data_IF_332998544257
#
_entry.id   IF_332998544257
#
_cell.length_a   1.000
_cell.length_b   1.000
_cell.length_c   1.000
_cell.angle_alpha   90.00
_cell.angle_beta   90.00
_cell.angle_gamma   90.00
#
_symmetry.space_group_name_H-M   'P 1'
#
loop_
_entity.id
_entity.type
_entity.pdbx_description
1 polymer ?
#
# COMPACT_ATOMS: atom_id res chain seq x y z
N UNK A 1 17.19 18.95 10.48
CA UNK A 1 16.10 18.62 10.13
C UNK A 1 16.55 16.62 9.77
N UNK A 2 17.43 16.31 9.33
CA UNK A 2 17.68 14.85 8.99
C UNK A 2 17.80 13.78 10.22
N UNK A 3 18.01 15.19 11.85
CA UNK A 3 18.13 14.15 13.06
C UNK A 3 16.68 13.54 13.34
N UNK A 4 15.50 13.61 12.89
CA UNK A 4 14.34 14.05 13.94
C UNK A 4 13.51 12.68 13.03
N UNK A 5 13.73 12.24 11.67
CA UNK A 5 13.16 11.05 10.72
C UNK A 5 13.46 9.60 11.70
N UNK A 6 12.20 8.90 11.54
CA UNK A 6 12.46 7.60 12.33
C UNK A 6 13.50 6.85 11.51
N UNK A 7 13.84 5.57 11.83
CA UNK A 7 14.56 4.88 10.69
C UNK A 7 14.41 4.01 9.94
N UNK A 8 12.93 4.77 9.06
CA UNK A 8 12.64 3.96 8.27
C UNK A 8 13.42 5.53 6.99
N UNK A 9 13.86 6.75 7.53
CA UNK A 9 13.69 7.92 7.00
C UNK A 9 14.86 7.83 5.88
N UNK A 10 15.92 6.90 5.80
CA UNK A 10 16.92 6.64 5.16
C UNK A 10 16.51 5.91 3.83
N UNK A 11 15.65 4.89 3.83
CA UNK A 11 14.85 4.34 2.96
C UNK A 11 14.09 5.39 1.87
N UNK A 12 13.72 6.54 2.64
CA UNK A 12 12.80 7.89 1.86
C UNK A 12 14.05 8.68 0.70
N UNK A 13 15.64 8.80 1.51
CA UNK A 13 16.50 9.09 0.70
C UNK A 13 17.02 8.23 -0.11
N UNK A 14 16.89 7.06 0.20
CA UNK A 14 17.54 6.41 -1.49
C UNK A 14 16.26 5.78 -2.05
N UNK A 15 14.96 6.27 -2.21
CA UNK A 15 14.01 6.37 -2.91
C UNK A 15 14.41 7.67 -4.06
N UNK A 16 14.23 8.74 -3.00
CA UNK A 16 14.80 10.23 -3.72
C UNK A 16 15.63 10.02 -4.67
N UNK A 17 17.02 9.06 -3.86
CA UNK A 17 18.43 9.58 -5.04
C UNK A 17 17.69 8.74 -6.00
N UNK A 18 17.38 7.28 -6.25
CA UNK A 18 16.94 6.57 -7.26
C UNK A 18 16.16 6.97 -8.56
N UNK A 19 14.85 8.26 -7.70
CA UNK A 19 14.54 8.82 -8.35
C UNK A 19 14.96 9.77 -9.34
N UNK A 20 16.02 10.53 -8.74
CA UNK A 20 16.78 11.35 -9.68
C UNK A 20 17.75 10.36 -10.85
N UNK A 21 18.07 9.36 -10.24
CA UNK A 21 19.05 8.50 -11.35
C UNK A 21 18.00 7.86 -12.10
N UNK A 22 16.38 8.00 -12.13
CA UNK A 22 15.51 7.23 -12.88
C UNK A 22 15.64 7.29 -14.53
N UNK A 23 15.98 8.35 -15.30
CA UNK A 23 16.10 8.19 -16.45
C UNK A 23 17.45 7.86 -16.74
N UNK A 24 18.62 8.06 -15.95
CA UNK A 24 20.21 7.32 -16.37
C UNK A 24 19.80 5.94 -16.05
N UNK A 25 19.39 5.39 -15.10
CA UNK A 25 19.42 3.64 -15.36
C UNK A 25 18.22 2.81 -15.76
N UNK A 26 17.07 3.86 -16.07
CA UNK A 26 16.62 3.03 -17.37
C UNK A 26 17.24 2.83 -18.86
N UNK A 27 17.93 3.73 -18.82
CA UNK A 27 19.04 4.11 -20.49
C UNK A 27 20.02 2.99 -20.29
N UNK A 28 20.52 2.68 -18.91
CA UNK A 28 21.52 1.88 -18.49
C UNK A 28 21.94 0.42 -18.99
N UNK A 29 22.91 -0.66 -19.71
CA UNK A 29 22.75 -1.62 -18.96
C UNK A 29 22.96 -2.31 -17.70
N UNK A 30 23.28 -3.32 -17.25
CA UNK A 30 23.42 -3.63 -16.08
C UNK A 30 25.08 -3.34 -15.57
N UNK A 31 26.04 -2.99 -16.25
CA UNK A 31 27.34 -2.80 -16.19
C UNK A 31 27.65 -1.76 -15.79
N UNK A 32 26.73 -0.75 -16.94
CA UNK A 32 26.75 1.03 -17.04
C UNK A 32 26.36 1.30 -15.40
N UNK A 33 25.20 0.42 -15.48
CA UNK A 33 24.46 0.95 -13.37
C UNK A 33 25.71 0.67 -12.86
N UNK A 34 26.53 -0.46 -12.19
CA UNK A 34 27.07 -0.47 -11.64
C UNK A 34 28.32 0.45 -11.85
N UNK A 35 29.16 0.52 -13.03
CA UNK A 35 29.82 1.88 -12.90
C UNK A 35 29.19 3.52 -12.78
N UNK A 36 28.01 3.29 -13.08
CA UNK A 36 27.30 4.55 -12.32
C UNK A 36 27.53 4.63 -11.43
N UNK A 37 27.58 3.80 -10.34
CA UNK A 37 27.23 3.74 -8.94
C UNK A 37 27.97 3.97 -7.79
N UNK A 38 29.38 3.48 -9.05
CA UNK A 38 30.43 3.02 -8.73
C UNK A 38 31.31 4.85 -8.86
N UNK A 39 30.85 5.68 -9.91
CA UNK A 39 31.41 7.06 -9.96
C UNK A 39 30.46 8.10 -9.41
N UNK A 40 29.18 8.00 -9.02
CA UNK A 40 28.32 8.63 -7.67
C UNK A 40 28.12 9.96 -9.02
N UNK A 41 26.81 10.25 -9.91
CA UNK A 41 26.61 10.40 -10.59
C UNK A 41 26.13 11.96 -9.85
N UNK A 42 26.36 13.60 -10.15
CA UNK A 42 25.76 14.41 -9.39
C UNK A 42 24.08 14.20 -8.79
N UNK A 43 24.41 14.43 -7.46
CA UNK A 43 22.91 14.21 -6.81
C UNK A 43 22.60 15.56 -6.75
N UNK A 44 21.51 16.29 -7.31
CA UNK A 44 20.84 17.00 -6.00
C UNK A 44 20.15 17.26 -4.27
N UNK A 45 21.13 17.61 -3.78
CA UNK A 45 21.14 17.26 -2.57
C UNK A 45 19.94 17.68 -1.43
N UNK A 46 19.53 19.24 -2.12
CA UNK A 46 18.59 19.72 -1.50
C UNK A 46 17.22 19.33 -2.25
N UNK A 47 17.31 18.91 -3.39
CA UNK A 47 16.55 17.90 -3.75
C UNK A 47 15.75 17.09 -3.18
N UNK A 48 16.85 15.77 -2.91
CA UNK A 48 17.25 14.97 -2.60
C UNK A 48 16.22 14.80 -1.49
N UNK A 49 17.02 15.77 -0.30
CA UNK A 49 15.82 15.76 1.13
C UNK A 49 14.25 16.76 1.11
N UNK A 50 14.58 17.25 0.51
CA UNK A 50 12.73 17.54 0.12
C UNK A 50 11.76 16.72 -0.32
N UNK A 51 12.49 16.04 -1.19
CA UNK A 51 11.42 14.76 -1.94
C UNK A 51 11.22 13.56 -0.79
N UNK A 52 12.92 13.15 -0.13
CA UNK A 52 12.30 12.39 1.15
C UNK A 52 11.34 13.05 2.23
N UNK A 53 11.88 13.91 2.47
CA UNK A 53 10.61 14.28 3.33
C UNK A 53 9.39 14.26 3.20
N UNK A 54 8.93 14.24 1.88
CA UNK A 54 7.45 14.09 0.96
C UNK A 54 7.43 12.89 0.83
N UNK A 55 7.68 11.85 0.77
CA UNK A 55 7.94 10.80 0.74
C UNK A 55 7.39 9.85 1.59
N UNK A 56 7.93 10.66 3.09
CA UNK A 56 8.27 9.82 4.42
C UNK A 56 6.76 10.47 4.94
N UNK A 57 6.18 11.59 4.68
CA UNK A 57 5.23 12.57 4.98
C UNK A 57 3.80 11.78 4.62
N UNK A 58 3.69 11.06 2.91
CA UNK A 58 2.93 10.78 2.32
C UNK A 58 2.76 9.23 2.38
N UNK A 59 4.28 8.19 3.51
CA UNK A 59 3.57 6.60 3.31
C UNK A 59 3.15 6.29 4.71
N UNK A 60 2.28 5.74 4.38
CA UNK A 60 1.88 4.85 6.07
C UNK A 60 3.05 4.52 6.69
N UNK A 61 2.91 4.52 7.82
CA UNK A 61 4.38 4.25 8.37
C UNK A 61 4.36 2.61 8.52
N UNK A 62 3.29 1.82 9.05
CA UNK A 62 3.41 0.73 8.65
C UNK A 62 4.07 -0.25 7.41
N UNK A 63 4.23 0.64 5.90
CA UNK A 63 4.30 0.12 5.00
C UNK A 63 6.03 0.27 5.07
N UNK A 64 6.83 0.98 6.15
CA UNK A 64 8.31 0.56 6.19
C UNK A 64 8.51 -0.25 7.61
N UNK A 65 7.85 -1.27 7.90
CA UNK A 65 7.81 -2.00 9.24
C UNK A 65 9.19 -2.97 8.65
N UNK A 66 10.00 -2.84 9.34
CA UNK A 66 10.84 -4.02 9.34
C UNK A 66 11.17 -4.52 10.91
N UNK A 67 10.84 -5.83 10.70
CA UNK A 67 11.16 -7.24 12.36
C UNK A 67 12.64 -6.64 12.80
N UNK A 68 13.67 -6.38 12.19
CA UNK A 68 14.93 -5.72 12.86
C UNK A 68 15.53 -4.35 12.55
N UNK A 69 14.49 -4.03 12.50
CA UNK A 69 14.42 -2.23 12.71
C UNK A 69 15.06 -1.74 14.40
N UNK A 70 15.82 -0.91 14.65
CA UNK A 70 16.22 -0.54 16.32
C UNK A 70 14.95 -0.01 16.86
N UNK A 71 14.09 0.46 16.07
CA UNK A 71 13.41 1.25 16.71
C UNK A 71 11.99 0.76 17.28
N UNK A 72 11.62 -1.02 17.09
CA UNK A 72 10.52 -1.54 17.55
C UNK A 72 10.53 -1.59 19.28
N UNK A 73 11.59 -1.37 19.91
CA UNK A 73 11.61 -0.45 21.63
C UNK A 73 10.24 0.03 21.41
N UNK A 74 9.58 0.87 20.97
CA UNK A 74 8.27 1.41 21.10
C UNK A 74 6.38 0.92 20.35
N UNK A 75 6.88 0.34 19.29
CA UNK A 75 5.64 -0.71 18.80
C UNK A 75 5.13 -1.64 20.13
N UNK A 76 4.16 -1.24 21.04
CA UNK A 76 3.67 -2.39 21.79
C UNK A 76 3.48 -3.25 20.65
N UNK A 77 3.96 -4.86 21.47
CA UNK A 77 3.64 -5.74 20.36
C UNK A 77 2.27 -6.48 20.63
N UNK A 78 1.43 -6.06 21.77
CA UNK A 78 0.44 -6.93 22.23
C UNK A 78 -1.15 -5.62 21.08
N UNK A 79 -1.09 -5.54 20.05
CA UNK A 79 -1.96 -5.34 19.17
C UNK A 79 -2.47 -6.08 18.04
N UNK A 80 -3.78 -6.59 17.90
CA UNK A 80 -3.42 -7.61 16.66
C UNK A 80 -3.69 -6.49 15.26
N UNK A 81 -3.83 -5.38 15.30
CA UNK A 81 -3.72 -4.30 14.28
C UNK A 81 -3.01 -3.63 13.89
N UNK A 82 -1.48 -4.38 14.12
CA UNK A 82 -0.40 -3.54 14.17
C UNK A 82 0.44 -4.99 13.12
N UNK A 83 0.99 -4.47 13.04
CA UNK A 83 2.52 -5.13 11.90
C UNK A 83 3.11 -6.24 12.72
N UNK A 84 3.39 -7.65 12.09
CA UNK A 84 4.47 -8.79 12.79
C UNK A 84 5.12 -8.86 11.81
N UNK A 85 5.81 -9.71 12.34
CA UNK A 85 7.18 -10.22 11.12
C UNK A 85 6.24 -11.69 9.93
N UNK A 86 6.20 -11.58 8.78
CA UNK A 86 5.78 -12.62 7.74
C UNK A 86 6.80 -13.02 7.33
N UNK A 87 6.51 -14.17 6.48
CA UNK A 87 7.26 -15.23 6.43
C UNK A 87 8.39 -14.48 4.76
N UNK A 88 9.99 -14.65 5.10
CA UNK A 88 10.95 -13.91 3.41
C UNK A 88 10.28 -14.64 2.55
N UNK A 89 9.88 -15.93 2.55
CA UNK A 89 9.00 -16.94 1.69
C UNK A 89 8.44 -15.98 0.80
N UNK A 90 7.48 -15.73 1.29
CA UNK A 90 5.92 -14.76 0.88
C UNK A 90 6.72 -14.03 0.27
N UNK A 91 6.84 -12.92 1.18
CA UNK A 91 7.07 -11.53 1.17
C UNK A 91 7.78 -11.29 -0.98
N UNK A 92 8.59 -12.10 -1.13
CA UNK A 92 9.26 -11.86 -2.30
C UNK A 92 8.24 -12.38 -3.01
N UNK A 93 7.02 -12.88 -2.98
CA UNK A 93 6.24 -12.41 -4.31
C UNK A 93 5.65 -11.38 -4.76
N UNK A 94 5.42 -10.64 -2.90
CA UNK A 94 5.00 -9.26 -3.54
C UNK A 94 5.63 -8.00 -3.81
N UNK A 95 4.98 -7.04 -4.60
CA UNK A 95 6.03 -6.02 -5.44
C UNK A 95 5.32 -5.10 -4.64
N UNK A 96 4.85 -4.52 -3.73
CA UNK A 96 3.99 -3.62 -3.14
C UNK A 96 4.05 -3.87 -1.12
N UNK A 97 4.34 -2.85 -0.45
CA UNK A 97 4.42 -2.95 1.22
C UNK A 97 3.15 -3.28 1.10
N UNK A 98 2.85 -4.02 2.79
CA UNK A 98 2.11 -4.22 3.43
C UNK A 98 1.08 -3.00 4.58
N UNK A 99 0.36 -2.21 4.54
CA UNK A 99 -0.33 -1.49 5.38
C UNK A 99 -0.86 -2.27 7.02
N UNK A 100 -0.85 -1.84 7.94
CA UNK A 100 -1.73 -2.02 9.24
C UNK A 100 -3.03 -1.72 9.31
N UNK A 101 -3.82 -2.48 10.11
CA UNK A 101 -4.87 -2.47 10.48
C UNK A 101 -5.18 -1.05 10.90
N UNK A 102 -3.74 -0.82 11.93
CA UNK A 102 -4.13 0.95 12.84
C UNK A 102 -4.00 1.90 12.16
N UNK A 103 -3.11 1.62 11.07
CA UNK A 103 -2.65 2.70 9.92
C UNK A 103 -4.04 2.48 9.01
N UNK A 104 -4.73 1.78 8.52
CA UNK A 104 -6.08 2.15 7.94
C UNK A 104 -7.30 2.96 8.47
N UNK A 105 -7.22 2.43 9.68
CA UNK A 105 -7.85 3.14 11.11
C UNK A 105 -7.78 4.84 10.66
N UNK A 106 -6.72 5.26 11.54
CA UNK A 106 -6.01 6.07 11.51
C UNK A 106 -6.31 6.91 10.16
N UNK A 107 -5.88 6.62 9.28
CA UNK A 107 -5.81 7.17 7.74
C UNK A 107 -7.54 7.38 7.26
N UNK A 108 -7.94 6.05 7.35
CA UNK A 108 -9.81 6.28 7.07
C UNK A 108 -10.36 7.08 7.82
N UNK A 109 -9.84 7.90 8.97
CA UNK A 109 -11.07 8.25 10.25
C UNK A 109 -12.10 7.65 10.38
N UNK A 110 -12.00 5.85 10.62
CA UNK A 110 -12.61 4.84 10.93
C UNK A 110 -13.58 5.07 11.72
N UNK A 111 -13.32 5.66 13.00
CA UNK A 111 -13.83 6.33 14.30
C UNK A 111 -14.87 7.63 14.36
N UNK A 112 -14.84 8.21 13.33
CA UNK A 112 -15.32 9.41 13.12
C UNK A 112 -17.03 9.13 12.54
N UNK A 113 -17.87 9.27 13.27
CA UNK A 113 -19.26 9.26 13.32
C UNK A 113 -19.71 10.21 11.43
N UNK A 114 -18.97 10.41 10.82
CA UNK A 114 -19.07 11.11 9.48
C UNK A 114 -18.11 10.98 8.65
N UNK A 115 -17.38 9.71 8.77
CA UNK A 115 -16.33 9.19 7.26
C UNK A 115 -16.86 9.44 6.24
N UNK A 116 -16.02 10.62 6.07
CA UNK A 116 -16.66 11.16 4.13
C UNK A 116 -15.29 10.75 3.35
N UNK A 117 -15.68 10.09 1.85
CA UNK A 117 -14.38 10.03 1.40
C UNK A 117 -13.74 11.18 0.68
N UNK A 118 -14.25 11.84 1.34
CA UNK A 118 -13.44 13.82 0.82
C UNK A 118 -12.53 13.39 1.64
N UNK A 119 -12.32 13.27 2.80
CA UNK A 119 -11.08 13.36 3.91
C UNK A 119 -10.21 12.16 4.12
N UNK A 120 -10.63 10.77 3.48
CA UNK A 120 -9.77 9.54 3.30
C UNK A 120 -8.48 10.00 2.43
N UNK A 121 -7.40 9.83 3.20
CA UNK A 121 -6.27 9.32 2.66
C UNK A 121 -5.89 8.04 1.91
N UNK A 122 -6.98 7.29 2.07
CA UNK A 122 -7.43 5.85 1.38
C UNK A 122 -8.02 5.13 -0.10
N UNK A 123 -7.86 5.01 -0.21
CA UNK A 123 -8.97 4.02 -0.86
C UNK A 123 -8.99 2.62 -1.03
N UNK A 124 -9.83 2.02 -0.31
CA UNK A 124 -10.05 0.62 0.17
C UNK A 124 -11.04 -0.06 -1.01
N UNK A 125 -9.95 -1.31 -1.22
CA UNK A 125 -10.61 -2.03 -2.46
C UNK A 125 -10.95 -3.09 -1.88
N UNK A 126 -11.71 -3.90 -1.57
CA UNK A 126 -12.04 -5.44 -1.35
C UNK A 126 -12.36 -6.22 -2.43
N UNK A 127 -11.87 -6.95 -2.53
CA UNK A 127 -11.45 -8.13 -3.69
C UNK A 127 -12.13 -9.49 -3.45
N UNK A 128 -12.81 -9.59 -2.21
CA UNK A 128 -13.63 -10.78 -2.08
C UNK A 128 -14.77 -11.16 -2.72
N UNK A 129 -15.12 -12.42 -2.82
CA UNK A 129 -16.71 -12.00 -2.95
C UNK A 129 -17.86 -11.30 -2.65
N UNK A 130 -18.46 -11.15 -3.79
CA UNK A 130 -19.45 -10.38 -2.78
C UNK A 130 -20.75 -11.10 -2.13
N UNK A 131 -20.50 -11.87 -1.80
CA UNK A 131 -21.47 -12.69 -0.33
C UNK A 131 -20.49 -12.80 0.29
N UNK A 132 -19.12 -12.40 0.57
CA UNK A 132 -18.28 -12.06 1.62
C UNK A 132 -18.14 -11.29 2.06
N UNK A 133 -18.55 -9.91 0.84
CA UNK A 133 -18.45 -8.74 1.34
C UNK A 133 -19.64 -8.28 1.76
N UNK A 134 -20.97 -9.05 1.68
CA UNK A 134 -22.37 -8.65 1.96
C UNK A 134 -22.17 -8.94 3.69
N UNK A 135 -21.48 -10.01 3.99
CA UNK A 135 -21.42 -10.54 5.34
C UNK A 135 -20.93 -9.30 6.51
N UNK A 136 -20.02 -8.84 5.85
CA UNK A 136 -18.94 -7.74 6.46
C UNK A 136 -18.09 -7.26 5.69
N UNK A 137 -18.17 -5.83 5.40
CA UNK A 137 -17.34 -4.86 4.94
C UNK A 137 -16.61 -3.35 5.65
N UNK A 138 -15.48 -3.19 5.51
CA UNK A 138 -15.11 -2.02 5.98
C UNK A 138 -15.55 -0.78 5.39
N UNK A 139 -16.10 0.36 6.10
CA UNK A 139 -17.14 1.33 5.62
C UNK A 139 -15.72 1.96 4.85
N UNK A 140 -16.97 2.19 3.41
CA UNK A 140 -15.92 3.11 2.61
C UNK A 140 -15.30 2.42 1.68
N UNK A 141 -15.21 1.02 1.62
CA UNK A 141 -14.47 -0.08 0.87
C UNK A 141 -15.70 -0.30 -0.33
N UNK A 142 -14.81 -0.08 -1.27
CA UNK A 142 -15.73 -0.81 -2.86
C UNK A 142 -15.21 -2.66 -3.17
N UNK A 143 -16.36 -2.78 -3.13
CA UNK A 143 -15.99 -4.07 -3.54
C UNK A 143 -16.04 -4.74 -5.33
N UNK A 144 -14.59 -4.84 -5.56
CA UNK A 144 -14.23 -5.12 -6.83
C UNK A 144 -13.55 -6.40 -6.95
N UNK A 145 -14.42 -7.47 -7.46
CA UNK A 145 -14.16 -8.97 -6.93
C UNK A 145 -13.18 -9.39 -7.88
N UNK A 146 -11.92 -10.61 -7.62
CA UNK A 146 -10.63 -10.78 -8.02
C UNK A 146 -11.42 -11.54 -9.46
N UNK A 147 -11.97 -12.14 -9.57
CA UNK A 147 -12.71 -12.96 -10.62
C UNK A 147 -12.47 -12.02 -11.85
N UNK A 148 -13.16 -10.99 -11.64
CA UNK A 148 -13.81 -10.26 -12.90
C UNK A 148 -12.89 -8.92 -13.21
N UNK A 149 -12.30 -8.80 -12.28
CA UNK A 149 -11.21 -7.06 -12.27
C UNK A 149 -10.06 -7.13 -13.30
N UNK A 150 -9.54 -8.42 -14.15
CA UNK A 150 -8.42 -8.67 -14.72
C UNK A 150 -9.16 -9.38 -15.77
N UNK A 151 -8.30 -9.42 -17.19
CA UNK A 151 -8.36 -10.22 -18.33
C UNK A 151 -6.52 -11.35 -17.95
N UNK A 152 -6.81 -12.19 -19.03
CA UNK A 152 -5.65 -13.30 -19.03
C UNK A 152 -4.53 -12.79 -19.47
N UNK A 153 -4.34 -11.78 -19.96
CA UNK A 153 -2.97 -10.76 -20.22
C UNK A 153 -2.64 -10.09 -18.91
N UNK A 154 -3.50 -10.24 -17.84
CA UNK A 154 -3.74 -9.11 -16.84
C UNK A 154 -3.68 -7.80 -16.93
N UNK A 155 -4.88 -7.50 -17.86
CA UNK A 155 -4.77 -5.90 -17.95
C UNK A 155 -6.34 -5.58 -17.79
N UNK A 156 -6.47 -4.78 -16.98
CA UNK A 156 -8.01 -3.89 -16.52
C UNK A 156 -8.91 -4.34 -17.08
N UNK A 157 -9.90 -4.91 -17.01
CA UNK A 157 -11.23 -5.68 -17.81
C UNK A 157 -12.47 -4.62 -16.77
N UNK A 158 -12.33 -4.57 -15.56
CA UNK A 158 -13.57 -3.85 -14.77
C UNK A 158 -13.33 -2.11 -15.28
N UNK A 159 -14.49 -1.87 -15.68
CA UNK A 159 -14.56 -0.47 -15.96
C UNK A 159 -14.77 0.68 -14.58
N UNK A 160 -14.86 -0.15 -13.37
CA UNK A 160 -15.33 0.72 -12.23
C UNK A 160 -13.86 0.76 -11.40
N UNK A 161 -13.05 -0.33 -11.31
CA UNK A 161 -11.29 -0.73 -10.78
C UNK A 161 -10.76 0.83 -11.66
N UNK A 162 -11.11 0.99 -13.65
CA UNK A 162 -10.49 1.68 -13.96
C UNK A 162 -10.55 3.04 -13.34
N UNK A 163 -11.75 3.24 -13.39
CA UNK A 163 -12.15 4.80 -13.32
C UNK A 163 -11.89 4.83 -12.07
N UNK A 164 -12.38 4.32 -10.57
CA UNK A 164 -11.32 4.25 -9.20
C UNK A 164 -10.29 4.94 -9.22
N UNK A 165 -9.57 3.96 -10.10
CA UNK A 165 -7.98 4.37 -10.27
C UNK A 165 -7.30 5.57 -10.75
N UNK A 166 -7.98 5.99 -11.73
CA UNK A 166 -8.31 6.99 -12.15
C UNK A 166 -8.55 8.55 -11.69
N UNK A 167 -9.54 8.23 -10.96
CA UNK A 167 -10.65 9.69 -9.97
C UNK A 167 -9.28 9.79 -8.37
N UNK A 168 -9.05 8.79 -8.04
CA UNK A 168 -8.21 8.55 -6.71
C UNK A 168 -6.66 8.11 -7.26
N UNK A 169 -5.97 9.01 -8.10
CA UNK A 169 -4.27 9.29 -8.12
C UNK A 169 -3.42 9.25 -6.63
N UNK A 170 -4.05 10.26 -6.51
CA UNK A 170 -3.16 10.92 -5.01
C UNK A 170 -3.20 9.63 -3.91
N UNK A 171 -4.55 8.96 -3.74
CA UNK A 171 -4.77 8.30 -2.74
C UNK A 171 -3.99 6.94 -2.64
N UNK A 172 -3.54 6.13 -1.41
CA UNK A 172 -2.97 5.03 -1.09
C UNK A 172 -4.18 3.93 -1.00
N UNK A 173 -3.96 2.97 -2.52
CA UNK A 173 -4.95 2.24 -2.79
C UNK A 173 -4.46 0.67 -2.21
N UNK A 174 -5.54 0.12 -0.37
CA UNK A 174 -5.46 -0.52 0.16
C UNK A 174 -6.47 -1.72 -0.27
N UNK A 175 -5.72 -2.76 -0.57
CA UNK A 175 -5.95 -3.85 -1.37
C UNK A 175 -6.57 -5.50 0.04
N UNK A 176 -7.77 -5.14 0.14
CA UNK A 176 -8.38 -6.04 1.02
C UNK A 176 -8.92 -7.58 0.63
N UNK A 177 -8.53 -8.23 1.28
CA UNK A 177 -8.58 -9.73 1.11
C UNK A 177 -8.83 -10.83 2.19
N UNK A 178 -9.28 -11.91 2.15
CA UNK A 178 -9.65 -13.03 3.36
C UNK A 178 -8.18 -13.74 2.91
N UNK A 179 -8.08 -14.69 3.33
CA UNK A 179 -7.26 -16.05 3.50
C UNK A 179 -6.10 -15.98 2.47
N UNK A 180 -6.81 -16.07 1.08
CA UNK A 180 -6.45 -16.43 -0.07
C UNK A 180 -5.12 -15.39 -0.76
N UNK A 181 -4.27 -16.06 0.17
CA UNK A 181 -3.23 -14.81 -0.28
C UNK A 181 -2.44 -14.65 -1.71
N UNK A 182 -2.54 -16.07 -2.48
CA UNK A 182 -2.18 -15.46 -3.99
C UNK A 182 -3.20 -14.99 -4.39
N UNK A 183 -4.47 -14.60 -4.68
CA UNK A 183 -5.17 -13.99 -4.95
C UNK A 183 -5.24 -12.50 -4.92
N UNK A 184 -4.87 -12.23 -3.13
CA UNK A 184 -4.85 -10.96 -2.95
C UNK A 184 -2.96 -10.33 -3.73
N UNK A 185 -1.76 -11.23 -3.60
CA UNK A 185 -0.50 -10.63 -4.20
C UNK A 185 -0.99 -10.74 -5.47
N UNK A 186 -1.79 -11.41 -6.57
CA UNK A 186 -1.88 -11.60 -7.74
C UNK A 186 -2.21 -10.08 -8.03
N UNK A 187 -3.25 -10.05 -7.59
CA UNK A 187 -4.25 -8.63 -7.70
C UNK A 187 -3.86 -7.09 -7.45
N UNK A 188 -2.94 -7.26 -6.77
CA UNK A 188 -1.86 -5.75 -6.26
C UNK A 188 -0.74 -6.14 -7.29
N UNK A 189 -0.36 -6.90 -7.65
CA UNK A 189 0.79 -7.07 -8.77
C UNK A 189 0.46 -6.70 -10.15
N UNK A 190 -0.84 -7.25 -10.50
CA UNK A 190 -1.55 -6.91 -11.86
C UNK A 190 -2.29 -5.38 -11.52
N UNK A 191 -2.71 -4.16 -10.66
CA UNK A 191 -2.46 -2.75 -10.19
C UNK A 191 -1.16 -2.57 -10.95
N UNK A 192 0.07 -2.85 -10.30
CA UNK A 192 1.19 -2.26 -10.21
C UNK A 192 1.56 -2.63 -11.89
N UNK A 193 1.50 -3.51 -12.63
CA UNK A 193 2.00 -3.70 -13.76
C UNK A 193 0.81 -2.87 -14.87
N UNK A 194 -0.06 -2.47 -14.73
CA UNK A 194 -1.38 -1.02 -14.81
C UNK A 194 -0.74 -0.35 -14.70
N UNK A 195 0.25 0.38 -13.89
CA UNK A 195 0.86 1.60 -13.31
C UNK A 195 -0.12 2.21 -12.46
N UNK A 196 -1.04 1.23 -11.45
CA UNK A 196 -0.77 2.15 -10.31
C UNK A 196 -0.11 2.39 -9.59
N UNK A 197 -0.06 3.51 -8.78
CA UNK A 197 0.69 4.13 -7.85
C UNK A 197 0.15 3.69 -6.44
N UNK A 198 0.83 3.90 -5.22
CA UNK A 198 0.76 3.74 -3.94
C UNK A 198 -0.68 2.81 -3.51
N UNK A 199 0.08 1.08 -4.10
CA UNK A 199 -0.65 0.29 -3.85
C UNK A 199 -0.24 -0.50 -2.57
N UNK A 200 -1.16 -1.10 -1.42
CA UNK A 200 -0.15 -1.66 -0.42
C UNK A 200 -1.60 -2.77 -0.10
N UNK A 201 -1.09 -4.10 0.21
CA UNK A 201 -1.40 -4.75 0.89
C UNK A 201 -2.41 -4.78 2.28
N UNK A 202 -3.81 -4.92 3.12
CA UNK A 202 -4.14 -5.23 3.96
C UNK A 202 -3.50 -6.20 5.12
N UNK A 203 -2.97 -5.69 6.21
CA UNK A 203 -1.86 -6.82 6.41
C UNK A 203 -2.83 -7.80 7.57
N UNK A 204 -2.71 -9.24 7.38
CA UNK A 204 -3.63 -10.02 7.92
C UNK A 204 -4.93 -10.11 7.47
N UNK A 205 -5.49 -9.19 6.60
CA UNK A 205 -6.19 -9.22 5.79
C UNK A 205 -8.06 -8.72 6.66
N UNK A 206 -8.87 -8.86 6.00
CA UNK A 206 -9.98 -8.36 6.68
C UNK A 206 -10.54 -8.92 8.25
N UNK A 207 -10.30 -9.96 8.57
CA UNK A 207 -10.28 -11.05 9.67
C UNK A 207 -9.99 -9.94 11.01
N UNK A 208 -8.84 -9.34 10.93
CA UNK A 208 -8.39 -8.23 11.60
C UNK A 208 -9.58 -7.12 12.29
N UNK A 209 -9.88 -6.76 11.55
CA UNK A 209 -11.12 -6.14 11.98
C UNK A 209 -12.75 -6.91 13.07
N UNK A 210 -12.39 -8.28 12.65
CA UNK A 210 -13.97 -9.09 13.65
C UNK A 210 -14.18 -8.45 14.80
N UNK A 211 -12.92 -8.21 15.69
CA UNK A 211 -13.16 -7.97 17.10
C UNK A 211 -13.37 -7.12 17.17
N UNK A 212 -13.08 -5.90 16.57
CA UNK A 212 -13.27 -4.42 16.49
C UNK A 212 -14.67 -3.57 16.73
N UNK A 213 -15.27 -4.19 16.06
CA UNK A 213 -16.45 -3.26 15.86
C UNK A 213 -16.68 -2.41 14.70
N UNK A 214 -15.81 -2.66 13.56
CA UNK A 214 -15.50 -1.28 12.65
C UNK A 214 -16.03 -2.07 11.45
N UNK A 215 -16.37 -3.44 11.41
CA UNK A 215 -17.28 -3.71 10.21
C UNK A 215 -19.02 -3.57 10.35
N UNK A 216 -19.32 -3.24 8.89
CA UNK A 216 -20.61 -3.16 8.76
C UNK A 216 -21.21 -4.08 7.91
N UNK A 217 -22.31 -4.52 7.75
CA UNK A 217 -23.28 -5.19 6.77
C UNK A 217 -23.79 -4.26 5.73
N UNK A 218 -23.30 -4.67 4.96
CA UNK A 218 -23.27 -3.82 3.12
C UNK A 218 -25.12 -3.96 3.22
N UNK A 219 -25.40 -3.09 2.53
CA UNK A 219 -27.23 -3.26 1.80
C UNK A 219 -26.92 -3.42 0.73
N UNK A 220 -27.81 -3.99 -0.65
CA UNK A 220 -27.61 -4.26 -1.79
C UNK A 220 -27.25 -3.13 -2.51
N UNK A 221 -27.72 -2.30 -2.41
CA UNK A 221 -27.33 -0.87 -2.88
C UNK A 221 -25.72 -0.24 -2.72
N UNK A 222 -25.16 -1.08 -1.81
CA UNK A 222 -23.47 -1.04 -1.62
C UNK A 222 -22.75 -2.50 -3.00
N UNK A 223 -23.53 -2.76 -3.26
CA UNK A 223 -23.15 -3.78 -4.37
C UNK A 223 -22.98 -3.18 -5.80
N UNK A 224 -21.96 -3.17 -6.72
CA UNK A 224 -22.18 -3.61 -8.20
C UNK A 224 -22.90 -3.74 -8.76
#
# INVERSE_FOLDING_TARGET
MLLLGGSSFPLCIGVAILTQLKALLLKADFNECILLFSELPEIDIERCVRDSIDIFASTPRSCTYREHASDLTNYQINNDLDMNPFPLADLKFERCPRISANDVVELNDLKAPTASLKTSKLLLIDIRTPDEYMKAALPASVNIPYENAFDDQNRITDNRLQHLLDQHRSLVKVVIGNKNYKQIVDFTNNLIINNATRVCLLHKGIDVFKTTGMLYVPTPSDLP
#
